data_IF_830150958955
#
_entry.id   IF_830150958955
#
_cell.length_a   1.000
_cell.length_b   1.000
_cell.length_c   1.000
_cell.angle_alpha   90.00
_cell.angle_beta   90.00
_cell.angle_gamma   90.00
#
_symmetry.space_group_name_H-M   'P 1'
#
loop_
_entity.id
_entity.type
_entity.pdbx_description
1 polymer ?
#
# COMPACT_ATOMS: atom_id res chain seq x y z
N UNK A 1 -13.30 11.58 -14.46
CA UNK A 1 -14.52 11.46 -15.63
C UNK A 1 -15.16 10.19 -15.92
N UNK A 2 -16.41 9.84 -15.16
CA UNK A 2 -16.72 8.17 -15.33
C UNK A 2 -17.56 8.34 -16.48
N UNK A 3 -16.91 6.91 -17.49
CA UNK A 3 -17.90 6.63 -19.07
C UNK A 3 -19.35 6.89 -18.94
N UNK A 4 -19.87 7.49 -19.57
CA UNK A 4 -21.09 7.81 -19.73
C UNK A 4 -21.79 7.68 -18.16
N UNK A 5 -21.59 8.71 -17.84
CA UNK A 5 -22.16 8.89 -15.74
C UNK A 5 -22.18 6.74 -15.41
N UNK A 6 -21.71 6.61 -15.86
CA UNK A 6 -21.69 4.86 -15.26
C UNK A 6 -20.27 4.97 -13.93
N UNK A 7 -20.74 5.08 -12.73
CA UNK A 7 -20.31 4.97 -11.61
C UNK A 7 -20.34 3.75 -10.67
N UNK A 8 -21.70 2.86 -10.86
CA UNK A 8 -21.58 2.00 -9.85
C UNK A 8 -21.10 0.40 -10.19
N UNK A 9 -20.28 0.85 -11.89
CA UNK A 9 -19.65 -0.53 -12.09
C UNK A 9 -18.01 -0.67 -11.28
N UNK A 10 -17.89 -0.24 -9.98
CA UNK A 10 -16.37 -0.28 -9.44
C UNK A 10 -15.37 0.78 -10.00
N UNK A 11 -14.07 1.07 -9.94
CA UNK A 11 -13.08 1.93 -9.59
C UNK A 11 -13.37 2.24 -11.19
N UNK A 12 -13.08 4.29 -11.09
CA UNK A 12 -12.89 4.78 -12.52
C UNK A 12 -11.96 4.57 -13.33
N UNK A 13 -10.66 3.85 -12.12
CA UNK A 13 -9.32 3.73 -12.75
C UNK A 13 -8.66 2.67 -11.61
N UNK A 14 -8.89 1.53 -12.27
CA UNK A 14 -8.12 0.39 -11.64
C UNK A 14 -6.90 0.51 -11.02
N UNK A 15 -5.76 1.45 -12.02
CA UNK A 15 -4.36 1.06 -11.31
C UNK A 15 -4.24 2.01 -10.10
N UNK A 16 -5.25 3.32 -10.41
CA UNK A 16 -5.24 4.21 -9.05
C UNK A 16 -5.43 3.76 -7.96
N UNK A 17 -6.59 3.00 -8.51
CA UNK A 17 -7.14 2.26 -6.88
C UNK A 17 -6.33 1.27 -6.36
N UNK A 18 -5.75 0.78 -7.48
CA UNK A 18 -5.06 -0.37 -6.45
C UNK A 18 -3.58 0.18 -5.62
N UNK A 19 -3.41 1.20 -6.14
CA UNK A 19 -2.07 1.85 -5.03
C UNK A 19 -2.26 1.89 -3.57
N UNK A 20 -1.10 1.04 -2.88
CA UNK A 20 -1.30 1.80 -1.57
C UNK A 20 -1.22 3.36 -1.24
N UNK A 21 -0.73 4.08 -2.10
CA UNK A 21 -0.43 5.61 -2.27
C UNK A 21 -2.25 6.56 -2.19
N UNK A 22 -3.14 5.75 -2.87
CA UNK A 22 -4.04 6.01 -2.77
C UNK A 22 -5.18 6.43 -1.41
N UNK A 23 -5.66 7.66 -1.34
CA UNK A 23 -6.56 7.67 0.05
C UNK A 23 -7.84 7.63 -0.63
N UNK A 24 -8.96 6.74 0.10
CA UNK A 24 -10.18 7.20 -0.35
C UNK A 24 -11.19 8.36 0.72
N UNK A 25 -10.36 8.19 1.27
CA UNK A 25 -10.97 8.72 2.80
C UNK A 25 -11.83 10.36 1.89
N UNK A 26 -11.29 10.62 0.77
CA UNK A 26 -11.95 11.74 0.17
C UNK A 26 -13.50 11.86 -0.20
N UNK A 27 -13.79 10.56 -0.68
CA UNK A 27 -14.86 10.54 -0.94
C UNK A 27 -15.79 10.34 -0.52
N UNK A 28 -15.95 9.95 0.87
CA UNK A 28 -17.12 10.48 1.96
C UNK A 28 -17.57 11.47 1.86
N UNK A 29 -19.09 11.34 1.88
CA UNK A 29 -19.76 12.90 1.92
C UNK A 29 -19.82 13.36 3.81
N UNK A 30 -19.61 14.55 3.81
CA UNK A 30 -19.78 15.06 5.48
C UNK A 30 -20.96 14.66 6.48
N UNK A 31 -22.27 13.68 5.70
CA UNK A 31 -22.99 13.39 6.70
C UNK A 31 -22.31 12.03 6.75
N UNK A 32 -21.79 11.21 5.98
CA UNK A 32 -21.04 9.90 6.39
C UNK A 32 -20.22 9.92 7.83
N UNK A 33 -19.28 10.86 7.79
CA UNK A 33 -18.52 11.15 9.01
C UNK A 33 -19.17 11.60 9.70
N UNK A 34 -20.38 12.61 9.80
CA UNK A 34 -21.48 12.71 10.48
C UNK A 34 -21.55 11.72 11.90
N UNK A 35 -22.32 10.98 10.95
CA UNK A 35 -22.37 9.26 11.25
C UNK A 35 -21.56 8.37 12.12
N UNK A 36 -20.95 8.35 11.46
CA UNK A 36 -19.33 7.27 11.42
C UNK A 36 -18.85 7.84 13.21
N UNK A 37 -19.26 9.38 13.36
CA UNK A 37 -18.65 10.12 14.92
C UNK A 37 -19.34 9.75 15.76
N UNK A 38 -20.90 10.42 15.79
CA UNK A 38 -21.98 9.50 16.40
C UNK A 38 -22.09 8.43 16.84
N UNK A 39 -21.60 7.27 15.90
CA UNK A 39 -21.10 5.96 16.20
C UNK A 39 -20.49 5.27 17.21
N UNK A 40 -19.20 6.39 17.63
CA UNK A 40 -17.62 6.03 18.09
C UNK A 40 -17.87 6.99 19.29
N UNK A 41 -18.19 8.10 19.10
CA UNK A 41 -18.04 9.45 19.58
C UNK A 41 -18.85 9.26 21.25
N UNK A 42 -17.57 8.99 22.66
CA UNK A 42 -18.28 8.74 23.76
C UNK A 42 -18.20 10.37 24.19
N UNK A 43 -19.02 10.76 24.84
CA UNK A 43 -19.05 12.22 25.42
C UNK A 43 -19.01 13.70 24.35
N UNK A 44 -19.31 13.39 23.15
CA UNK A 44 -18.96 13.86 22.32
C UNK A 44 -17.63 14.33 21.46
N UNK A 45 -16.89 13.40 21.94
CA UNK A 45 -15.29 13.85 21.60
C UNK A 45 -14.77 12.28 21.06
N UNK A 46 -14.15 12.16 20.08
CA UNK A 46 -13.54 11.15 19.59
C UNK A 46 -11.69 11.10 20.16
N UNK A 47 -11.77 10.38 20.43
CA UNK A 47 -9.87 9.95 21.26
C UNK A 47 -9.27 9.66 19.96
N UNK A 48 -7.52 9.65 20.09
CA UNK A 48 -6.97 9.23 19.13
C UNK A 48 -6.70 7.40 18.85
N UNK A 49 -6.93 6.92 20.25
CA UNK A 49 -6.65 5.60 19.87
C UNK A 49 -8.19 4.84 19.15
N UNK A 50 -9.56 5.64 19.08
CA UNK A 50 -10.59 5.17 18.37
C UNK A 50 -10.99 5.73 17.18
N UNK A 51 -9.71 6.33 16.54
CA UNK A 51 -9.83 6.91 14.89
C UNK A 51 -9.75 5.61 14.08
N UNK A 52 -9.40 4.10 14.47
CA UNK A 52 -9.42 3.03 13.72
C UNK A 52 -11.13 2.93 14.01
N UNK A 53 -11.70 2.62 14.97
CA UNK A 53 -13.15 2.52 15.05
C UNK A 53 -14.04 3.77 14.59
N UNK A 54 -13.84 4.68 14.45
CA UNK A 54 -13.89 5.86 13.21
C UNK A 54 -14.17 5.46 12.04
N UNK A 55 -12.91 4.84 11.74
CA UNK A 55 -12.44 4.50 10.24
C UNK A 55 -13.44 2.79 10.03
N UNK A 56 -13.33 2.29 10.47
CA UNK A 56 -14.53 1.10 10.49
C UNK A 56 -15.60 1.13 10.48
N UNK A 57 -16.81 1.97 11.00
CA UNK A 57 -17.79 2.77 10.93
C UNK A 57 -17.75 3.44 9.78
N UNK A 58 -16.78 4.47 9.17
CA UNK A 58 -17.13 5.07 8.23
C UNK A 58 -16.71 3.78 7.08
N UNK A 59 -16.01 2.99 6.43
CA UNK A 59 -16.03 1.94 5.71
C UNK A 59 -16.78 1.06 5.83
N UNK A 60 -17.84 0.81 6.91
CA UNK A 60 -18.26 -0.46 7.34
C UNK A 60 -18.12 -1.61 7.32
N UNK A 61 -16.43 -1.87 7.76
CA UNK A 61 -15.77 -2.84 7.29
C UNK A 61 -14.32 -2.54 7.87
N UNK A 62 -13.57 -3.52 8.01
CA UNK A 62 -12.40 -3.14 7.95
C UNK A 62 -11.67 -2.06 7.37
N UNK A 63 -10.85 -1.01 8.08
CA UNK A 63 -10.05 -0.11 7.16
C UNK A 63 -8.76 0.01 6.87
N UNK A 64 -8.52 0.54 5.90
CA UNK A 64 -7.12 0.38 5.19
C UNK A 64 -6.17 0.93 6.38
N UNK A 65 -5.19 -0.06 6.40
CA UNK A 65 -3.79 0.06 7.35
C UNK A 65 -2.95 1.79 7.38
N UNK A 66 -3.08 2.09 5.85
CA UNK A 66 -2.39 3.30 6.27
C UNK A 66 -3.50 4.36 6.19
N UNK A 67 -4.91 4.11 6.24
CA UNK A 67 -5.55 5.51 6.00
C UNK A 67 -5.79 5.92 8.12
N UNK A 68 -6.08 5.44 8.76
CA UNK A 68 -5.83 5.78 10.24
C UNK A 68 -4.37 6.79 10.16
N UNK A 69 -3.21 6.65 9.63
CA UNK A 69 -2.01 7.06 9.94
C UNK A 69 -2.04 8.81 8.75
N UNK A 70 -2.98 8.40 7.58
CA UNK A 70 -3.28 9.82 6.71
C UNK A 70 -4.28 10.85 7.72
N UNK A 71 -4.67 9.97 8.02
CA UNK A 71 -6.21 10.97 8.81
C UNK A 71 -5.51 11.35 9.86
N UNK A 72 -4.64 10.98 10.56
CA UNK A 72 -3.88 11.23 11.95
C UNK A 72 -3.05 12.42 11.49
N UNK A 73 -2.25 12.14 10.56
CA UNK A 73 -1.37 13.31 9.60
C UNK A 73 -2.10 14.72 9.52
N UNK A 74 -3.61 14.38 8.59
CA UNK A 74 -4.43 15.96 7.92
C UNK A 74 -4.79 16.37 9.55
N UNK A 75 -5.28 15.44 10.29
CA UNK A 75 -5.80 16.41 11.64
C UNK A 75 -4.68 17.12 12.81
N UNK A 76 -3.41 16.74 12.50
CA UNK A 76 -2.24 16.84 12.95
C UNK A 76 -2.04 18.55 12.21
N UNK A 77 -2.15 18.56 10.80
CA UNK A 77 -2.26 19.44 10.20
C UNK A 77 -3.36 20.54 10.33
N UNK A 78 -4.55 20.36 10.37
CA UNK A 78 -5.85 20.90 10.53
C UNK A 78 -5.76 22.02 12.05
N UNK A 79 -5.14 20.93 12.72
CA UNK A 79 -5.37 21.60 14.08
C UNK A 79 -4.35 21.89 15.10
N UNK A 80 -3.07 21.15 14.73
CA UNK A 80 -2.03 21.91 15.34
C UNK A 80 -1.28 20.72 15.79
N UNK A 81 -0.17 20.67 16.60
CA UNK A 81 0.62 19.80 17.56
C UNK A 81 -0.01 18.84 18.32
N UNK A 82 -0.35 17.43 18.39
CA UNK A 82 -1.01 16.59 19.50
C UNK A 82 -2.47 16.84 19.74
N UNK A 83 -3.34 16.19 19.57
CA UNK A 83 -4.86 16.12 19.57
C UNK A 83 -5.09 15.27 20.09
N UNK A 84 -5.48 15.29 21.75
CA UNK A 84 -5.96 13.84 22.48
C UNK A 84 -7.39 13.64 22.39
N UNK A 85 -8.50 14.84 21.94
CA UNK A 85 -9.80 14.65 21.60
C UNK A 85 -10.31 15.56 20.27
N UNK A 86 -10.90 15.04 19.40
CA UNK A 86 -11.24 15.60 18.43
C UNK A 86 -13.01 15.59 18.71
N UNK A 87 -14.09 16.72 18.40
CA UNK A 87 -14.82 17.39 18.42
C UNK A 87 -15.42 16.90 16.97
N UNK A 88 -16.43 16.76 16.82
CA UNK A 88 -17.34 16.56 14.94
C UNK A 88 -16.85 17.52 14.01
N UNK A 89 -17.14 18.83 14.71
CA UNK A 89 -16.38 19.88 13.54
C UNK A 89 -14.99 19.83 13.32
N UNK A 90 -14.24 19.62 14.54
CA UNK A 90 -12.29 19.27 13.98
C UNK A 90 -12.47 18.26 13.28
N UNK A 91 -13.02 17.25 13.05
CA UNK A 91 -12.82 15.81 11.95
C UNK A 91 -13.16 16.91 11.09
N UNK A 92 -14.26 17.33 10.75
CA UNK A 92 -14.66 17.69 9.05
C UNK A 92 -13.65 18.58 8.57
N UNK A 93 -12.92 19.78 9.70
CA UNK A 93 -11.60 20.43 8.94
C UNK A 93 -10.81 19.20 8.82
N UNK A 94 -10.51 18.51 9.82
CA UNK A 94 -9.75 17.64 8.90
C UNK A 94 -9.89 16.83 7.71
N UNK A 95 -10.84 16.84 7.32
CA UNK A 95 -11.67 16.28 6.42
C UNK A 95 -11.44 16.86 4.77
N UNK A 96 -11.77 18.35 5.12
CA UNK A 96 -11.60 19.04 3.91
C UNK A 96 -10.19 19.58 3.66
N UNK A 97 -9.15 19.09 4.86
CA UNK A 97 -7.54 19.37 4.61
C UNK A 97 -7.22 18.22 3.51
N UNK A 98 -7.91 16.94 4.44
CA UNK A 98 -7.80 15.79 3.36
C UNK A 98 -8.13 16.07 1.78
N UNK A 99 -9.44 16.59 2.14
CA UNK A 99 -9.77 16.97 0.25
C UNK A 99 -8.67 18.05 -0.40
N UNK A 100 -8.42 18.92 0.11
CA UNK A 100 -7.30 19.99 -0.10
C UNK A 100 -5.80 19.22 -0.57
N UNK A 101 -5.30 18.36 0.21
CA UNK A 101 -4.75 18.09 -0.44
C UNK A 101 -4.37 16.77 -1.22
N UNK A 102 -5.34 16.42 -1.23
CA UNK A 102 -5.59 14.88 -2.55
C UNK A 102 -6.12 16.03 -3.57
N UNK A 103 -6.71 17.28 -3.99
CA UNK A 103 -6.74 17.70 -4.63
C UNK A 103 -5.52 18.52 -5.12
N UNK A 104 -4.65 18.98 -4.01
CA UNK A 104 -3.22 19.38 -4.84
C UNK A 104 -2.75 18.39 -5.07
N UNK A 105 -2.43 17.21 -4.70
CA UNK A 105 -2.03 15.89 -5.08
C UNK A 105 -2.44 15.56 -6.72
N UNK A 106 -3.81 15.84 -6.85
CA UNK A 106 -4.54 15.49 -8.05
C UNK A 106 -4.00 16.32 -9.05
N UNK A 107 -3.91 18.37 -8.92
CA UNK A 107 -2.85 18.83 -9.80
C UNK A 107 -1.82 18.98 -10.03
N UNK A 108 -1.16 18.07 -8.81
CA UNK A 108 0.14 17.96 -9.22
C UNK A 108 0.30 16.96 -10.38
N UNK A 109 0.55 16.82 -11.68
CA UNK A 109 0.84 16.05 -12.72
C UNK A 109 2.24 15.33 -12.03
N UNK A 110 3.04 15.46 -11.50
CA UNK A 110 3.97 14.81 -10.86
C UNK A 110 3.86 14.28 -9.97
N UNK A 111 2.40 13.73 -8.98
CA UNK A 111 2.17 12.87 -8.27
C UNK A 111 1.80 11.63 -9.26
N UNK A 112 1.05 11.79 -10.56
CA UNK A 112 0.68 10.91 -11.39
C UNK A 112 1.79 10.02 -12.11
N UNK A 113 3.02 10.48 -12.07
CA UNK A 113 3.91 10.08 -12.64
C UNK A 113 5.14 9.71 -11.55
N UNK A 114 5.06 9.77 -10.03
CA UNK A 114 5.45 9.08 -9.39
C UNK A 114 5.35 8.36 -8.12
N UNK A 115 4.03 7.93 -8.20
CA UNK A 115 3.20 7.15 -7.03
C UNK A 115 3.73 5.65 -7.86
N UNK A 116 3.86 5.20 -8.53
CA UNK A 116 4.30 3.60 -8.75
C UNK A 116 5.03 4.00 -10.38
N UNK A 117 4.92 4.65 -11.10
CA UNK A 117 5.75 4.90 -12.81
C UNK A 117 7.65 5.16 -12.18
N UNK A 118 7.94 4.30 -12.02
CA UNK A 118 9.54 4.02 -11.73
C UNK A 118 10.29 4.84 -12.88
N UNK A 119 9.73 4.97 -14.29
CA UNK A 119 10.52 5.69 -14.99
C UNK A 119 9.86 7.01 -15.69
N UNK A 120 10.14 8.29 -16.52
CA UNK A 120 8.97 9.18 -16.64
C UNK A 120 9.09 9.23 -18.40
N UNK A 121 9.97 8.24 -18.77
CA UNK A 121 10.17 8.02 -20.59
C UNK A 121 9.85 6.56 -20.55
N UNK A 122 9.55 6.48 -22.21
CA UNK A 122 9.99 5.03 -22.55
C UNK A 122 10.94 4.46 -22.70
N UNK A 123 12.13 5.87 -23.49
CA UNK A 123 12.95 5.55 -23.87
C UNK A 123 13.83 5.05 -22.30
N UNK A 124 14.45 5.80 -21.36
CA UNK A 124 14.18 5.44 -20.11
C UNK A 124 14.26 3.94 -19.66
N UNK A 125 12.59 3.52 -19.68
CA UNK A 125 12.36 2.05 -19.89
C UNK A 125 12.99 1.31 -20.31
N UNK A 126 13.02 1.55 -21.91
CA UNK A 126 13.49 0.47 -22.69
C UNK A 126 14.90 0.32 -22.18
N UNK A 127 15.61 1.45 -21.57
CA UNK A 127 17.59 1.44 -21.66
C UNK A 127 17.66 0.20 -20.63
N UNK A 128 16.57 0.44 -19.87
CA UNK A 128 17.03 -0.07 -18.18
C UNK A 128 16.78 -1.43 -18.72
N UNK A 129 15.34 -1.86 -19.53
CA UNK A 129 15.12 -3.73 -19.92
C UNK A 129 16.65 -4.19 -20.28
N UNK A 130 17.02 -2.84 -21.26
CA UNK A 130 18.31 -3.48 -21.95
C UNK A 130 19.29 -3.72 -21.47
N UNK A 131 19.81 -3.00 -20.37
CA UNK A 131 20.65 -3.27 -19.38
C UNK A 131 20.09 -4.26 -18.31
N UNK A 132 19.17 -4.90 -18.41
CA UNK A 132 18.97 -5.98 -16.83
C UNK A 132 18.54 -4.86 -16.29
N UNK A 133 18.09 -3.68 -15.71
CA UNK A 133 17.89 -2.92 -14.58
C UNK A 133 16.47 -3.27 -13.89
N UNK A 134 16.81 -4.50 -12.87
CA UNK A 134 15.48 -3.81 -12.21
C UNK A 134 14.69 -2.55 -11.56
N UNK A 135 13.33 -2.77 -11.52
CA UNK A 135 12.35 -1.93 -11.03
C UNK A 135 12.99 -1.41 -9.71
N UNK A 136 12.96 -0.20 -9.13
CA UNK A 136 13.38 0.07 -7.87
C UNK A 136 12.75 -0.28 -6.53
N UNK A 137 11.39 -0.87 -6.82
CA UNK A 137 10.28 -0.94 -5.74
C UNK A 137 9.67 -2.46 -5.73
N UNK A 138 9.36 -3.36 -5.24
CA UNK A 138 9.01 -4.35 -4.94
C UNK A 138 6.97 -4.02 -5.42
N UNK A 139 6.68 -4.94 -6.73
CA UNK A 139 5.26 -4.80 -7.01
C UNK A 139 3.85 -4.75 -5.44
N UNK A 140 4.62 -5.32 -4.28
CA UNK A 140 3.96 -5.25 -3.02
C UNK A 140 4.11 -3.95 -2.04
N UNK A 141 5.28 -3.22 -2.90
CA UNK A 141 5.54 -2.30 -2.35
C UNK A 141 4.70 -0.84 -2.56
N UNK A 142 4.13 -0.77 -4.06
CA UNK A 142 3.73 -0.02 -4.55
C UNK A 142 1.84 -0.19 -4.42
N UNK A 143 1.86 -1.55 -4.83
CA UNK A 143 0.23 -1.94 -4.79
C UNK A 143 -0.53 -2.58 -3.71
N UNK A 144 -1.43 -2.59 -3.33
CA UNK A 144 -2.35 -3.21 -2.02
C UNK A 144 -2.63 -4.63 -2.94
N UNK A 145 -3.07 -4.80 -4.44
CA UNK A 145 -3.49 -5.97 -4.64
C UNK A 145 -2.43 -6.39 -5.95
N UNK A 146 -2.09 -7.43 -6.02
CA UNK A 146 -1.74 -7.66 -7.42
C UNK A 146 -2.85 -7.50 -8.50
N UNK A 147 -1.80 -7.01 -9.42
CA UNK A 147 -2.65 -6.24 -10.66
C UNK A 147 -2.86 -7.45 -11.67
N UNK A 148 -1.61 -8.58 -12.28
CA UNK A 148 -1.71 -9.67 -12.77
C UNK A 148 -1.48 -11.11 -12.30
N UNK A 149 -2.21 -12.33 -12.68
CA UNK A 149 -2.22 -13.44 -12.14
C UNK A 149 -0.64 -13.58 -12.17
N UNK A 150 0.44 -13.33 -12.49
CA UNK A 150 1.75 -13.28 -12.24
C UNK A 150 2.07 -12.72 -11.18
N UNK A 151 1.70 -11.69 -11.18
CA UNK A 151 2.12 -10.97 -9.44
C UNK A 151 1.47 -11.97 -8.03
N UNK A 152 0.49 -12.57 -8.25
CA UNK A 152 -0.25 -13.32 -7.37
C UNK A 152 0.90 -14.25 -6.95
N UNK A 153 1.11 -15.01 -7.98
CA UNK A 153 2.02 -15.92 -7.27
C UNK A 153 3.41 -15.55 -6.45
N UNK A 154 3.08 -15.36 -5.33
CA UNK A 154 4.31 -15.07 -4.31
C UNK A 154 4.07 -13.51 -3.63
N UNK A 155 2.86 -13.26 -3.93
CA UNK A 155 2.43 -11.79 -3.38
C UNK A 155 2.40 -11.79 -1.86
N UNK A 156 1.83 -13.42 -1.66
CA UNK A 156 2.12 -13.42 0.15
C UNK A 156 3.38 -13.80 0.43
N UNK A 157 4.71 -13.81 -0.47
CA UNK A 157 5.81 -14.25 0.10
C UNK A 157 6.00 -14.28 2.10
N UNK A 158 6.09 -15.47 2.85
CA UNK A 158 6.23 -14.91 4.49
C UNK A 158 7.94 -14.15 4.43
N UNK A 159 8.21 -13.81 5.18
CA UNK A 159 9.62 -13.19 5.32
C UNK A 159 10.47 -13.80 5.60
N UNK A 160 11.34 -13.98 4.95
CA UNK A 160 12.53 -14.89 5.16
C UNK A 160 13.36 -15.47 6.36
N UNK A 161 12.77 -16.45 6.95
CA UNK A 161 12.99 -16.95 8.50
C UNK A 161 11.33 -17.41 8.92
N UNK A 162 10.30 -16.41 8.69
CA UNK A 162 9.37 -17.20 9.37
C UNK A 162 9.00 -18.65 8.08
N UNK A 163 8.84 -19.14 9.12
CA UNK A 163 8.80 -20.98 8.63
C UNK A 163 9.70 -21.60 7.91
N UNK A 164 10.83 -21.21 7.88
CA UNK A 164 12.02 -22.25 7.61
C UNK A 164 11.81 -23.77 8.66
N UNK A 165 11.27 -24.13 8.25
CA UNK A 165 11.12 -25.74 9.17
C UNK A 165 12.36 -25.76 9.41
N UNK A 166 12.63 -25.86 11.18
CA UNK A 166 13.32 -25.93 12.36
C UNK A 166 14.02 -27.60 11.72
N UNK A 167 15.28 -27.37 10.95
CA UNK A 167 15.94 -28.89 10.52
C UNK A 167 15.39 -29.24 8.98
N UNK A 168 15.24 -28.01 8.14
CA UNK A 168 15.87 -28.65 7.15
C UNK A 168 16.86 -29.16 6.63
N UNK A 169 17.05 -30.29 6.64
CA UNK A 169 18.07 -31.34 6.08
C UNK A 169 18.72 -31.18 4.78
N UNK A 170 19.47 -30.53 4.25
CA UNK A 170 20.01 -30.30 3.13
C UNK A 170 21.05 -30.98 2.77
N UNK A 171 20.81 -32.08 1.88
CA UNK A 171 22.35 -32.84 0.91
C UNK A 171 22.93 -31.96 1.09
N UNK A 172 24.26 -32.07 1.73
CA UNK A 172 24.98 -31.33 1.71
C UNK A 172 26.13 -31.95 0.69
N UNK A 173 26.98 -31.42 -0.31
CA UNK A 173 28.10 -32.46 -0.42
C UNK A 173 29.26 -32.55 0.48
N UNK A 174 29.57 -33.53 0.86
CA UNK A 174 30.56 -34.18 1.35
C UNK A 174 31.82 -33.98 0.74
N UNK A 175 33.27 -34.24 1.55
CA UNK A 175 34.57 -33.88 0.93
C UNK A 175 34.33 -35.45 -0.16
N UNK A 176 34.09 -36.79 0.20
CA UNK A 176 34.14 -37.40 -0.36
C UNK A 176 33.39 -37.35 -1.90
N UNK A 177 32.28 -36.71 -2.06
CA UNK A 177 31.26 -36.55 -3.22
C UNK A 177 32.24 -35.43 -3.81
N UNK A 178 33.14 -34.33 -3.19
CA UNK A 178 33.75 -33.36 -4.15
C UNK A 178 34.99 -34.06 -4.21
N UNK A 179 35.65 -35.23 -3.56
CA UNK A 179 37.04 -35.99 -4.24
C UNK A 179 36.88 -36.64 -5.39
N UNK A 180 35.52 -37.42 -5.47
CA UNK A 180 34.92 -38.25 -6.37
C UNK A 180 34.98 -37.34 -7.69
N UNK A 181 33.72 -36.35 -7.58
CA UNK A 181 34.11 -34.89 -8.19
C UNK A 181 35.12 -34.50 -9.28
N UNK A 182 36.10 -34.52 -8.37
CA UNK A 182 37.40 -34.14 -8.68
C UNK A 182 38.52 -35.33 -9.43
N UNK A 183 38.56 -36.34 -8.98
CA UNK A 183 38.93 -37.87 -10.02
C UNK A 183 38.00 -37.73 -11.32
N UNK A 184 36.84 -37.67 -11.28
CA UNK A 184 36.39 -37.31 -12.46
C UNK A 184 36.91 -36.05 -13.49
N UNK A 185 36.68 -35.30 -12.75
CA UNK A 185 36.99 -34.25 -13.69
C UNK A 185 38.73 -34.27 -14.46
N UNK A 186 39.35 -34.91 -13.44
CA UNK A 186 40.74 -35.26 -14.06
C UNK A 186 41.05 -36.62 -14.95
N UNK A 187 39.99 -36.42 -15.23
CA UNK A 187 39.92 -38.23 -16.12
C UNK A 187 40.49 -39.54 -15.82
N UNK A 188 40.54 -39.54 -14.34
CA UNK A 188 40.86 -40.85 -13.90
C UNK A 188 39.12 -41.55 -13.50
N UNK A 189 38.98 -41.92 -13.91
CA UNK A 189 37.65 -43.25 -14.40
C UNK A 189 38.26 -44.65 -13.25
N UNK A 190 37.34 -44.88 -12.60
CA UNK A 190 37.64 -46.34 -12.11
C UNK A 190 36.72 -47.46 -12.93
#
# INVERSE_FOLDING_TARGET
MAFFGLTALGPQNTFACSLKGASDLQIFSDEDWRLAFEAVAVEGALRRDDVTALLEALYRGPAPVDDAARFAKAAEAALGSGWDALACAQILRAVQQLRADMAQLQADEAWRARASCGTTSNEEYRNRVRRHCGLHLAPQEQYAVPLKAAQDLGWQQRPPGEGAAAGAHSKKSCEETKFAAEMVKSGMYF
#
